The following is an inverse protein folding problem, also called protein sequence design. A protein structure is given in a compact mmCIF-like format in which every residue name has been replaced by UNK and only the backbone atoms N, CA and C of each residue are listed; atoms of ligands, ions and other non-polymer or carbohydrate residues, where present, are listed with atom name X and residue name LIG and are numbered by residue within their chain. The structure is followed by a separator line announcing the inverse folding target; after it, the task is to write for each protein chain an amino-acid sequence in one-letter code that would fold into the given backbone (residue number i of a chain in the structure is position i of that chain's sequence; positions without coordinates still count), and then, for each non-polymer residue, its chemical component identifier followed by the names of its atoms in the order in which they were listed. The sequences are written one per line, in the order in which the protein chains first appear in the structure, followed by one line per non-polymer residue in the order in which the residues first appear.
data_IF_492681748941
#
_entry.id   IF_492681748941
#
_cell.length_a   1.000
_cell.length_b   1.000
_cell.length_c   1.000
_cell.angle_alpha   90.00
_cell.angle_beta   90.00
_cell.angle_gamma   90.00
#
_symmetry.space_group_name_H-M   'P 1'
#
loop_
_entity.id
_entity.type
_entity.pdbx_description
1 polymer ?
#
# COMPACT_ATOMS: atom_id res chain seq x y z
N UNK A 1 5.74 9.36 -12.33
CA UNK A 1 4.54 7.76 -12.99
C UNK A 1 4.98 7.36 -13.84
N UNK A 2 4.10 7.82 -14.90
CA UNK A 2 4.86 8.21 -16.72
C UNK A 2 6.09 7.03 -17.07
N UNK A 3 6.55 8.26 -16.88
CA UNK A 3 8.56 7.47 -17.07
C UNK A 3 8.74 6.14 -16.45
N UNK A 4 7.75 5.87 -15.16
CA UNK A 4 8.94 5.01 -14.51
C UNK A 4 7.83 3.68 -14.84
N UNK A 5 6.20 3.69 -15.35
CA UNK A 5 5.52 2.90 -16.20
C UNK A 5 6.16 2.54 -17.40
N UNK A 6 6.70 3.53 -18.34
CA UNK A 6 6.98 2.88 -19.19
C UNK A 6 8.60 1.78 -19.34
N UNK A 7 9.07 2.50 -18.59
CA UNK A 7 10.65 1.63 -18.23
C UNK A 7 10.04 0.54 -17.25
N UNK A 8 9.14 0.40 -16.84
CA UNK A 8 8.85 -0.80 -16.10
C UNK A 8 8.10 -2.21 -17.00
N UNK A 9 7.19 -1.27 -18.01
CA UNK A 9 6.75 -2.18 -18.86
C UNK A 9 6.98 -3.01 -20.31
N UNK A 10 8.15 -2.60 -19.92
CA UNK A 10 9.97 -2.74 -21.07
C UNK A 10 10.33 -3.88 -20.09
N UNK A 11 10.26 -4.34 -18.88
CA UNK A 11 11.23 -5.16 -18.05
C UNK A 11 9.48 -6.71 -18.02
N UNK A 12 8.44 -6.32 -18.18
CA UNK A 12 7.49 -7.21 -18.33
C UNK A 12 7.50 -8.88 -18.60
N UNK A 13 8.28 -8.28 -20.55
CA UNK A 13 9.19 -9.36 -20.69
C UNK A 13 9.61 -10.78 -19.97
N UNK A 14 10.47 -10.21 -19.43
CA UNK A 14 11.63 -10.82 -18.66
C UNK A 14 11.37 -11.37 -17.49
N UNK A 15 9.92 -11.59 -17.22
CA UNK A 15 9.21 -12.51 -15.82
C UNK A 15 8.67 -13.56 -16.94
N UNK A 16 8.34 -14.63 -16.23
CA UNK A 16 7.04 -15.62 -16.77
C UNK A 16 5.77 -15.60 -16.53
N UNK A 17 5.51 -14.58 -15.55
CA UNK A 17 4.29 -13.56 -15.30
C UNK A 17 4.69 -12.83 -14.79
N UNK A 18 4.11 -11.60 -15.29
CA UNK A 18 4.44 -10.41 -14.40
C UNK A 18 3.00 -9.32 -15.12
N UNK A 19 2.55 -8.38 -14.37
CA UNK A 19 1.69 -6.80 -14.31
C UNK A 19 1.75 -6.07 -13.37
N UNK A 20 1.83 -4.64 -14.28
CA UNK A 20 1.37 -3.74 -13.46
C UNK A 20 0.09 -2.95 -13.42
N UNK A 21 -0.09 -2.71 -11.64
CA UNK A 21 -1.42 -1.96 -11.82
C UNK A 21 -1.29 -0.51 -11.04
N UNK A 22 -1.86 -0.03 -11.69
CA UNK A 22 -2.23 1.72 -11.19
C UNK A 22 -3.17 1.57 -9.44
N UNK A 23 -2.40 2.23 -8.69
CA UNK A 23 -3.60 2.52 -7.37
C UNK A 23 -3.29 4.07 -6.68
N UNK A 24 -4.55 3.90 -6.30
CA UNK A 24 -4.88 5.77 -5.81
C UNK A 24 -4.68 5.39 -4.41
N UNK A 25 -4.64 6.80 -3.25
CA UNK A 25 -4.77 6.39 -2.65
C UNK A 25 -6.00 7.09 -1.76
N UNK A 26 -7.35 6.19 -1.33
CA UNK A 26 -8.67 6.10 -1.29
C UNK A 26 -8.98 7.04 -0.02
N UNK A 27 -7.95 7.47 0.98
CA UNK A 27 -8.01 8.24 1.94
C UNK A 27 -7.87 9.62 1.70
N UNK A 28 -7.38 10.00 0.18
CA UNK A 28 -7.48 11.27 0.14
C UNK A 28 -8.77 11.54 -0.29
N UNK A 29 -9.54 10.97 -0.75
CA UNK A 29 -11.07 11.08 -1.36
C UNK A 29 -11.55 11.45 -0.08
N UNK A 30 -11.21 11.62 0.42
CA UNK A 30 -12.06 11.61 2.26
C UNK A 30 -11.52 13.07 2.88
N UNK A 31 -10.42 13.57 2.57
CA UNK A 31 -9.55 14.68 2.86
C UNK A 31 -9.34 15.09 1.85
N UNK A 32 -9.35 17.28 1.71
CA UNK A 32 -9.17 17.58 1.15
C UNK A 32 -7.83 17.85 0.38
N UNK A 33 -6.89 16.98 0.30
CA UNK A 33 -5.50 16.08 0.29
C UNK A 33 -5.81 15.56 -1.47
N UNK A 34 -4.65 15.92 -2.19
CA UNK A 34 -4.35 15.50 -3.52
C UNK A 34 -3.97 14.28 -3.32
N UNK A 35 -4.82 13.37 -4.37
CA UNK A 35 -4.76 11.95 -4.09
C UNK A 35 -3.14 11.64 -4.70
N UNK A 36 -2.48 10.82 -3.96
CA UNK A 36 -1.45 9.75 -4.58
C UNK A 36 -2.28 8.74 -5.02
N UNK A 37 -1.16 8.85 -6.31
CA UNK A 37 -1.23 7.72 -7.47
C UNK A 37 0.24 6.92 -7.39
N UNK A 38 0.67 5.44 -7.47
CA UNK A 38 1.47 4.84 -7.28
C UNK A 38 1.11 3.82 -8.58
N UNK A 39 2.27 2.68 -8.93
CA UNK A 39 2.59 2.14 -9.34
C UNK A 39 2.32 0.66 -8.76
N UNK A 40 2.19 -1.08 -8.99
CA UNK A 40 2.28 -2.03 -7.98
C UNK A 40 2.63 -2.83 -9.22
N UNK A 41 4.05 -2.88 -9.56
CA UNK A 41 4.79 -4.52 -9.94
C UNK A 41 4.37 -5.74 -9.60
N UNK A 42 4.02 -6.30 -10.11
CA UNK A 42 3.90 -8.29 -9.43
C UNK A 42 4.19 -8.90 -10.14
N UNK A 43 5.16 -9.20 -10.13
CA UNK A 43 6.05 -10.66 -11.41
C UNK A 43 6.42 -11.83 -10.85
N UNK A 44 6.15 -12.98 -11.39
CA UNK A 44 6.97 -14.51 -10.78
C UNK A 44 7.28 -14.85 -11.93
N UNK A 45 8.59 -15.69 -11.55
CA UNK A 45 9.37 -16.37 -12.13
C UNK A 45 8.96 -17.97 -11.50
N UNK A 46 9.55 -18.80 -12.61
CA UNK A 46 9.62 -20.13 -12.41
C UNK A 46 11.40 -21.09 -11.59
N UNK A 47 12.27 -19.80 -11.74
CA UNK A 47 13.77 -19.64 -11.04
C UNK A 47 13.97 -18.04 -10.16
N UNK A 48 14.97 -18.34 -9.16
CA UNK A 48 15.14 -17.17 -9.03
C UNK A 48 15.25 -15.93 -9.88
N UNK A 49 14.79 -14.88 -9.76
CA UNK A 49 14.93 -13.71 -11.00
C UNK A 49 16.92 -13.43 -10.59
N UNK A 50 17.01 -13.16 -11.77
CA UNK A 50 18.50 -12.44 -11.52
C UNK A 50 19.15 -11.17 -10.89
N UNK A 51 20.00 -11.00 -10.33
CA UNK A 51 20.32 -9.80 -9.63
C UNK A 51 20.62 -8.72 -10.56
N UNK A 52 20.96 -8.71 -12.14
CA UNK A 52 20.44 -7.58 -12.93
C UNK A 52 19.30 -7.53 -13.00
N UNK A 53 18.17 -8.13 -13.05
CA UNK A 53 17.14 -7.37 -13.43
C UNK A 53 16.37 -7.28 -12.38
N UNK A 54 16.60 -7.88 -11.12
CA UNK A 54 16.31 -6.66 -9.92
C UNK A 54 16.91 -5.37 -9.42
N UNK A 55 18.20 -5.30 -10.07
CA UNK A 55 18.69 -3.93 -9.87
C UNK A 55 18.17 -2.78 -10.99
N UNK A 56 17.66 -3.06 -12.32
CA UNK A 56 17.33 -2.58 -13.08
C UNK A 56 15.82 -2.23 -12.70
N UNK A 57 15.17 -3.16 -11.93
CA UNK A 57 13.71 -2.86 -11.47
C UNK A 57 13.99 -2.03 -10.48
N UNK A 58 14.70 -1.92 -9.54
CA UNK A 58 15.36 -1.09 -8.64
C UNK A 58 15.45 0.49 -8.93
N UNK A 59 15.97 0.40 -10.02
CA UNK A 59 16.30 1.72 -10.70
C UNK A 59 15.28 2.08 -11.28
N UNK A 60 14.28 1.43 -12.32
CA UNK A 60 13.10 2.27 -12.41
C UNK A 60 11.91 2.52 -11.54
N UNK A 61 12.47 2.09 -10.21
CA UNK A 61 11.78 2.66 -9.00
C UNK A 61 12.32 3.79 -8.55
N UNK A 62 13.27 3.98 -8.61
CA UNK A 62 14.40 4.92 -8.18
C UNK A 62 14.80 4.74 -6.67
N UNK A 63 14.60 3.30 -6.66
CA UNK A 63 15.31 2.98 -5.47
C UNK A 63 16.76 2.80 -5.00
N UNK A 64 17.68 3.49 -5.63
CA UNK A 64 19.09 3.55 -5.44
C UNK A 64 19.48 4.40 -4.96
N UNK A 65 18.42 5.84 -4.83
CA UNK A 65 19.19 6.59 -3.39
C UNK A 65 19.56 6.54 -2.37
N UNK A 66 20.08 7.50 -1.50
CA UNK A 66 20.77 7.27 -0.33
C UNK A 66 19.89 7.29 0.72
N UNK A 67 18.50 7.38 0.21
CA UNK A 67 17.48 7.38 1.08
C UNK A 67 16.84 5.74 1.33
N UNK A 68 17.66 5.06 0.76
CA UNK A 68 16.86 3.30 0.17
C UNK A 68 17.72 2.73 1.22
N UNK A 69 17.26 1.74 2.12
CA UNK A 69 17.58 0.90 2.79
C UNK A 69 17.29 -0.36 2.12
N UNK A 70 18.75 -1.11 1.85
CA UNK A 70 18.69 -2.38 1.32
C UNK A 70 19.35 -3.82 2.11
N UNK A 71 18.45 -4.28 2.11
CA UNK A 71 18.96 -5.80 2.09
C UNK A 71 18.75 -7.28 1.16
N UNK A 72 20.04 -7.83 1.47
CA UNK A 72 20.30 -8.80 0.28
C UNK A 72 20.78 -10.31 0.96
N UNK A 73 20.04 -11.27 1.13
CA UNK A 73 20.51 -12.42 1.32
C UNK A 73 20.94 -13.50 0.06
N UNK A 74 22.06 -13.77 -0.03
CA UNK A 74 22.42 -14.35 -1.62
C UNK A 74 21.83 -16.25 -0.96
N UNK A 75 22.15 -16.52 -0.20
CA UNK A 75 21.54 -17.80 0.42
C UNK A 75 20.37 -18.18 -0.25
N UNK A 76 19.53 -17.15 0.68
CA UNK A 76 17.95 -16.97 0.44
C UNK A 76 17.54 -16.85 -0.73
N UNK A 77 18.35 -16.00 -1.57
CA UNK A 77 18.29 -15.27 -2.75
C UNK A 77 16.81 -14.26 -2.05
N UNK A 78 17.11 -13.19 -1.29
CA UNK A 78 16.07 -12.70 -0.67
C UNK A 78 16.73 -11.00 -0.99
N UNK A 79 15.90 -10.52 -1.64
CA UNK A 79 16.40 -8.53 -1.65
C UNK A 79 15.21 -7.84 -1.35
N UNK A 80 15.22 -7.10 -0.39
CA UNK A 80 14.20 -5.57 0.25
C UNK A 80 14.87 -4.39 -0.24
N UNK A 81 14.28 -3.53 -0.72
CA UNK A 81 14.96 -2.33 -0.86
C UNK A 81 13.65 -1.21 -0.28
N UNK A 82 13.79 -0.76 0.24
CA UNK A 82 12.64 -0.18 1.26
C UNK A 82 13.13 1.94 0.79
N UNK A 83 12.32 2.34 0.37
CA UNK A 83 12.92 4.17 0.18
C UNK A 83 11.98 4.86 1.09
N UNK A 84 12.39 5.44 2.10
CA UNK A 84 11.81 6.36 3.08
C UNK A 84 11.73 7.54 2.92
N UNK A 85 10.80 8.64 3.59
CA UNK A 85 11.19 10.22 3.17
C UNK A 85 12.28 10.60 3.81
N UNK A 86 12.91 11.83 3.76
CA UNK A 86 13.53 12.34 4.28
C UNK A 86 13.34 12.69 5.86
N UNK A 87 13.95 12.13 6.98
CA UNK A 87 13.45 12.71 8.11
C UNK A 87 13.49 13.83 8.51
N UNK A 88 12.12 14.69 8.91
CA UNK A 88 12.30 16.16 9.49
C UNK A 88 13.08 16.18 11.12
N UNK A 89 13.84 15.62 11.22
CA UNK A 89 14.40 15.91 12.50
C UNK A 89 15.91 15.28 13.00
N UNK A 90 16.61 15.90 12.83
CA UNK A 90 18.31 15.50 12.87
C UNK A 90 18.69 15.63 13.99
N UNK A 91 18.11 14.85 15.15
CA UNK A 91 18.58 14.44 16.51
C UNK A 91 19.34 13.34 16.61
N UNK A 92 20.15 12.40 16.92
CA UNK A 92 21.14 11.06 16.93
C UNK A 92 19.97 10.22 18.04
N UNK A 93 19.28 10.82 18.48
CA UNK A 93 18.91 9.70 20.05
C UNK A 93 17.28 9.38 19.34
N UNK A 94 16.37 9.59 18.48
CA UNK A 94 15.09 9.22 17.93
C UNK A 94 15.16 9.08 16.61
N UNK A 95 14.81 8.08 16.23
CA UNK A 95 14.77 7.86 14.51
C UNK A 95 13.10 8.83 13.77
N UNK A 96 13.78 10.24 13.26
CA UNK A 96 12.85 10.54 13.02
C UNK A 96 11.84 10.11 12.30
N UNK A 97 10.50 10.73 12.24
CA UNK A 97 9.33 10.10 11.75
C UNK A 97 9.81 9.56 10.00
N UNK A 98 9.54 8.69 9.43
CA UNK A 98 9.55 8.59 8.18
C UNK A 98 8.28 8.04 7.65
N UNK A 99 7.84 8.65 6.13
CA UNK A 99 7.11 7.58 5.22
C UNK A 99 7.28 6.75 4.40
N UNK A 100 6.90 5.92 3.88
CA UNK A 100 7.05 5.22 3.13
C UNK A 100 7.42 5.39 2.24
N UNK A 101 8.15 5.78 0.62
CA UNK A 101 7.72 6.57 -0.67
C UNK A 101 8.06 5.19 -2.10
N UNK A 102 8.82 4.11 -1.63
CA UNK A 102 8.56 2.81 -2.26
C UNK A 102 9.54 1.68 -2.27
N UNK A 103 9.38 0.77 -2.45
CA UNK A 103 9.88 -0.45 -1.93
C UNK A 103 9.96 -1.36 -3.26
N UNK A 104 10.81 -2.07 -3.14
CA UNK A 104 10.90 -4.21 -4.23
C UNK A 104 11.44 -5.04 -2.49
N UNK A 105 10.50 -5.65 -2.60
CA UNK A 105 10.59 -7.18 -2.21
C UNK A 105 10.32 -8.27 -3.52
N UNK A 106 11.55 -9.57 -3.19
CA UNK A 106 12.06 -10.33 -4.11
C UNK A 106 12.37 -11.83 -3.19
N UNK A 107 12.01 -12.95 -3.59
CA UNK A 107 11.92 -14.03 -3.12
C UNK A 107 10.99 -14.06 -1.71
N UNK A 108 11.16 -14.03 -0.37
CA UNK A 108 10.00 -13.36 0.77
C UNK A 108 9.29 -12.67 0.12
N UNK A 109 8.00 -12.76 -0.23
CA UNK A 109 7.01 -11.77 -0.56
C UNK A 109 6.13 -11.21 0.82
N UNK A 110 6.11 -12.04 1.71
CA UNK A 110 5.64 -12.13 2.74
C UNK A 110 5.21 -10.43 3.67
N UNK A 111 6.05 -9.48 3.67
CA UNK A 111 5.99 -8.61 3.85
C UNK A 111 5.69 -7.56 3.01
N UNK A 112 5.42 -8.07 1.47
CA UNK A 112 4.85 -6.93 0.70
C UNK A 112 3.27 -6.30 0.56
N UNK A 113 2.41 -7.12 1.35
CA UNK A 113 1.15 -6.76 1.71
C UNK A 113 1.10 -5.18 2.49
N UNK A 114 2.12 -5.37 3.78
CA UNK A 114 1.90 -4.06 4.60
C UNK A 114 2.18 -2.96 4.41
N UNK A 115 3.78 -3.65 3.46
CA UNK A 115 4.51 -2.53 2.69
C UNK A 115 3.85 -1.74 2.08
N UNK A 116 2.36 -2.26 0.93
CA UNK A 116 2.32 -1.61 0.12
C UNK A 116 0.80 -0.92 0.91
N UNK A 117 0.65 -1.36 2.07
CA UNK A 117 -0.63 -0.32 2.84
C UNK A 117 -0.10 0.79 3.39
N UNK A 118 1.53 0.46 4.09
CA UNK A 118 2.16 1.84 4.58
C UNK A 118 2.37 2.87 3.83
N UNK A 119 2.37 1.86 2.33
CA UNK A 119 3.09 3.01 1.25
C UNK A 119 1.49 3.91 0.74
N UNK A 120 0.67 3.48 0.41
CA UNK A 120 -0.86 3.73 0.21
C UNK A 120 -1.68 4.85 1.79
N UNK A 121 -1.07 4.82 2.55
CA UNK A 121 -1.14 5.46 3.93
C UNK A 121 -0.16 6.50 3.93
N UNK A 122 0.65 6.05 3.76
CA UNK A 122 2.04 7.70 3.81
C UNK A 122 2.32 8.07 5.83
N UNK A 123 1.58 6.47 6.31
CA UNK A 123 1.60 7.02 8.08
C UNK A 123 3.52 7.25 8.01
N UNK A 124 3.56 8.27 9.10
CA UNK A 124 4.91 8.48 9.40
C UNK A 124 5.20 7.71 10.43
N UNK A 125 6.29 6.75 10.24
CA UNK A 125 6.48 5.65 11.47
C UNK A 125 8.39 6.33 11.94
N UNK A 126 8.48 6.52 12.95
CA UNK A 126 9.82 6.27 14.13
C UNK A 126 10.57 4.51 13.92
N UNK A 127 10.23 3.84 12.85
CA UNK A 127 11.28 2.83 12.79
C UNK A 127 12.49 2.74 12.79
N UNK A 128 13.50 1.93 13.52
CA UNK A 128 14.98 2.06 13.15
C UNK A 128 15.03 1.14 11.79
N UNK A 129 16.04 1.35 10.81
CA UNK A 129 16.34 0.61 9.52
C UNK A 129 15.99 -1.23 9.74
N UNK A 130 16.32 -1.52 10.32
CA UNK A 130 16.32 -2.98 10.97
C UNK A 130 14.82 -3.48 10.76
N UNK A 131 13.96 -2.66 11.19
CA UNK A 131 12.36 -3.11 11.62
C UNK A 131 12.05 -3.01 9.96
N UNK A 132 12.10 -1.71 9.22
CA UNK A 132 11.80 -1.36 7.87
C UNK A 132 11.84 -2.89 6.95
N UNK A 133 13.63 -3.33 7.20
CA UNK A 133 14.24 -4.72 6.63
C UNK A 133 13.90 -5.91 6.67
N UNK A 134 13.53 -6.46 7.72
CA UNK A 134 13.77 -7.56 8.41
C UNK A 134 12.25 -8.29 9.13
N UNK A 135 11.28 -6.87 9.14
CA UNK A 135 9.98 -7.89 9.62
C UNK A 135 9.35 -8.32 8.46
N UNK A 136 8.82 -9.41 8.61
CA UNK A 136 8.13 -10.13 7.03
C UNK A 136 6.85 -10.52 7.41
N UNK A 137 6.00 -11.06 8.20
CA UNK A 137 4.74 -11.17 8.30
C UNK A 137 3.70 -10.26 8.40
N UNK A 138 4.24 -10.18 9.75
CA UNK A 138 3.43 -8.82 9.82
C UNK A 138 3.96 -7.06 10.04
N UNK A 139 3.59 -6.09 10.14
CA UNK A 139 4.41 -4.92 10.44
C UNK A 139 4.96 -4.77 11.77
N UNK A 140 6.12 -4.56 12.01
CA UNK A 140 6.54 -4.10 13.62
C UNK A 140 5.20 -3.02 13.95
N UNK A 141 5.66 -3.29 15.39
CA UNK A 141 4.44 -2.98 16.57
C UNK A 141 4.57 -1.04 16.10
N UNK A 142 3.42 -0.60 16.52
CA UNK A 142 3.39 1.24 16.11
C UNK A 142 2.88 1.18 14.60
N UNK A 143 2.97 0.10 13.83
CA UNK A 143 2.26 0.69 12.26
C UNK A 143 0.19 0.33 13.00
N UNK A 144 -0.55 1.04 12.69
CA UNK A 144 -1.98 0.82 13.21
C UNK A 144 -2.04 -0.23 12.50
N UNK A 145 -3.30 -1.24 13.32
CA UNK A 145 -3.74 -2.19 12.50
C UNK A 145 -4.14 -1.82 11.38
N UNK A 146 -4.44 -2.28 10.00
CA UNK A 146 -4.33 -2.28 8.48
C UNK A 146 -5.98 -2.94 8.92
N UNK A 147 -7.29 -1.64 8.62
CA UNK A 147 -8.04 -2.12 8.23
C UNK A 147 -8.46 -3.17 7.19
N UNK A 148 -9.67 -3.96 7.34
CA UNK A 148 -9.82 -5.02 6.52
C UNK A 148 -9.97 -4.57 4.95
N UNK A 149 -9.62 -4.50 3.72
CA UNK A 149 -10.46 -4.34 2.44
C UNK A 149 -11.66 -4.77 1.86
N UNK A 150 -12.46 -3.75 1.91
CA UNK A 150 -13.68 -4.36 1.65
C UNK A 150 -14.29 -4.66 0.37
N UNK A 151 -13.85 -3.13 -0.46
CA UNK A 151 -14.01 -2.99 -1.70
C UNK A 151 -12.65 -2.91 -2.72
N UNK A 152 -12.55 -4.05 -3.25
CA UNK A 152 -11.30 -4.18 -3.76
C UNK A 152 -11.09 -3.26 -5.32
N UNK A 153 -11.70 -3.27 -5.78
CA UNK A 153 -12.03 -2.23 -7.08
C UNK A 153 -11.80 -0.52 -6.98
N UNK A 154 -11.89 -0.46 -5.65
CA UNK A 154 -11.58 1.25 -5.25
C UNK A 154 -10.70 1.38 -4.11
N UNK A 155 -10.08 0.01 -3.97
CA UNK A 155 -9.07 -0.21 -2.44
C UNK A 155 -9.79 0.89 -1.24
N UNK A 156 -11.29 0.49 -0.48
CA UNK A 156 -12.14 1.05 0.58
C UNK A 156 -11.65 0.07 1.18
N UNK A 157 -11.42 0.56 2.44
CA UNK A 157 -11.64 -0.39 3.72
C UNK A 157 -12.63 -0.38 4.88
N UNK A 158 -12.46 -0.82 5.56
CA UNK A 158 -13.46 -1.29 7.02
C UNK A 158 -13.49 0.10 7.85
N UNK A 159 -12.47 0.75 7.95
CA UNK A 159 -12.61 1.76 8.50
C UNK A 159 -12.95 2.67 7.79
N UNK A 160 -12.40 3.46 7.12
CA UNK A 160 -12.85 4.38 5.97
C UNK A 160 -14.41 4.20 5.73
N UNK A 161 -15.19 3.22 5.95
CA UNK A 161 -16.69 2.92 5.65
C UNK A 161 -17.56 3.32 6.71
N UNK A 162 -16.72 2.69 8.08
CA UNK A 162 -17.37 2.83 9.34
C UNK A 162 -16.75 4.29 9.87
N UNK A 163 -15.92 5.59 9.38
CA UNK A 163 -16.31 6.46 9.85
C UNK A 163 -16.87 7.68 9.00
N UNK A 164 -17.29 6.99 7.88
CA UNK A 164 -18.34 7.39 6.92
C UNK A 164 -19.96 6.90 7.37
N UNK A 165 -20.13 5.95 8.00
CA UNK A 165 -20.98 6.05 8.55
C UNK A 165 -21.31 6.36 9.57
N UNK A 166 -20.43 6.74 10.21
CA UNK A 166 -20.73 8.06 11.45
C UNK A 166 -20.94 9.01 11.44
N UNK A 167 -20.96 9.66 10.39
CA UNK A 167 -21.75 10.89 10.00
C UNK A 167 -22.74 10.62 9.26
N UNK A 168 -23.62 9.58 8.69
CA UNK A 168 -24.46 9.03 8.40
C UNK A 168 -25.72 8.70 9.40
N UNK A 169 -27.04 9.32 9.13
CA UNK A 169 -28.48 8.98 9.58
C UNK A 169 -29.27 8.01 8.44
N UNK A 170 -30.58 7.63 8.72
CA UNK A 170 -31.25 7.34 7.89
C UNK A 170 -31.13 5.50 7.84
N UNK A 171 -32.03 5.20 6.71
CA UNK A 171 -32.32 3.74 6.22
C UNK A 171 -31.26 3.17 5.64
N UNK A 172 -31.06 1.45 5.87
CA UNK A 172 -29.64 1.07 5.41
C UNK A 172 -29.84 1.72 3.86
N UNK A 173 -30.74 1.99 2.94
CA UNK A 173 -30.73 1.67 1.66
C UNK A 173 -29.88 3.35 1.40
N UNK A 174 -30.48 4.31 2.72
CA UNK A 174 -29.64 5.98 2.65
C UNK A 174 -28.57 6.00 2.35
N UNK A 175 -27.96 4.89 3.94
CA UNK A 175 -26.86 5.35 4.16
C UNK A 175 -25.60 4.28 3.07
N UNK A 176 -26.01 3.33 2.58
CA UNK A 176 -25.46 2.68 1.30
C UNK A 176 -25.75 3.42 0.40
N UNK A 177 -26.39 3.83 -0.11
CA UNK A 177 -26.59 5.57 -1.11
C UNK A 177 -25.21 6.50 -0.97
N UNK A 178 -25.05 6.85 0.81
CA UNK A 178 -24.30 7.56 1.09
C UNK A 178 -22.87 7.48 0.72
N UNK A 179 -22.77 5.90 1.18
CA UNK A 179 -21.42 4.95 0.86
C UNK A 179 -20.68 5.53 -0.58
N UNK A 180 -21.80 4.76 -1.34
CA UNK A 180 -21.59 4.79 -2.92
C UNK A 180 -21.15 6.70 -3.43
N UNK A 181 -22.16 7.27 -2.76
CA UNK A 181 -21.72 8.75 -3.11
C UNK A 181 -20.40 9.41 -2.92
N UNK A 182 -19.84 9.27 -1.25
CA UNK A 182 -18.63 9.59 -1.17
C UNK A 182 -17.28 8.10 -0.78
N UNK A 183 -17.76 7.33 -1.12
CA UNK A 183 -16.37 6.50 -1.19
C UNK A 183 -16.91 5.60 -2.49
N UNK A 184 -17.30 5.81 -3.16
CA UNK A 184 -17.58 5.00 -4.87
C UNK A 184 -17.68 3.66 -4.39
N UNK A 185 -17.84 2.93 -2.92
CA UNK A 185 -17.55 1.73 -3.11
C UNK A 185 -18.92 1.02 -3.31
N UNK A 186 -19.23 0.03 -3.76
CA UNK A 186 -20.19 -0.76 -4.90
C UNK A 186 -20.35 -0.09 -5.93
N UNK A 187 -20.05 0.79 -6.48
CA UNK A 187 -20.44 1.20 -7.57
C UNK A 187 -19.67 0.69 -8.77
N UNK A 188 -18.70 -0.32 -8.71
CA UNK A 188 -17.76 -0.64 -9.83
C UNK A 188 -18.85 -2.31 -10.35
N UNK A 189 -18.16 -3.27 -9.64
CA UNK A 189 -18.51 -4.44 -9.94
C UNK A 189 -19.81 -4.95 -8.98
N UNK A 190 -20.07 -4.45 -8.07
CA UNK A 190 -21.12 -4.50 -6.81
C UNK A 190 -20.63 -5.73 -6.00
N UNK A 191 -19.49 -6.16 -6.26
CA UNK A 191 -18.84 -7.78 -5.32
C UNK A 191 -19.27 -7.52 -3.71
N UNK A 192 -18.60 -6.03 -3.10
CA UNK A 192 -18.74 -5.57 -2.33
C UNK A 192 -20.24 -5.75 -1.22
N UNK A 193 -21.08 -5.29 -2.18
CA UNK A 193 -22.45 -4.26 -1.42
C UNK A 193 -23.32 -5.27 -0.30
N UNK A 194 -22.94 -6.69 -0.29
CA UNK A 194 -23.65 -7.57 0.55
C UNK A 194 -22.58 -7.32 1.98
N UNK A 195 -21.68 -6.80 1.52
CA UNK A 195 -20.62 -6.77 2.91
C UNK A 195 -21.23 -5.60 3.68
N UNK A 196 -21.17 -4.31 2.62
CA UNK A 196 -21.07 -2.81 2.73
C UNK A 196 -23.00 -2.96 3.87
N UNK A 197 -23.99 -3.71 3.63
CA UNK A 197 -24.89 -3.52 4.24
C UNK A 197 -24.85 -4.52 5.31
N UNK A 198 -23.91 -5.49 5.59
CA UNK A 198 -23.39 -6.11 7.06
C UNK A 198 -23.01 -4.85 7.99
N UNK A 199 -22.15 -4.21 7.05
CA UNK A 199 -21.06 -3.52 8.45
C UNK A 199 -22.12 -2.34 8.66
N UNK A 200 -22.77 -1.77 7.65
CA UNK A 200 -24.55 -0.79 8.01
C UNK A 200 -25.11 -1.22 9.11
N UNK A 201 -25.60 -2.52 9.56
CA UNK A 201 -26.50 -2.97 10.25
C UNK A 201 -25.45 -3.34 11.68
N UNK A 202 -23.97 -3.04 11.88
CA UNK A 202 -23.78 -2.65 12.76
C UNK A 202 -23.04 -1.54 13.30
N UNK A 203 -22.81 -0.78 12.71
CA UNK A 203 -22.31 0.34 13.16
C UNK A 203 -23.78 1.25 13.25
N UNK A 204 -23.73 1.81 14.96
CA UNK A 204 -24.77 2.41 14.89
C UNK A 204 -24.97 3.84 14.38
N UNK A 205 -25.80 4.58 14.07
CA UNK A 205 -26.42 6.23 13.77
C UNK A 205 -25.92 6.51 15.04
N UNK A 206 -25.52 7.73 14.48
CA UNK A 206 -24.81 8.83 15.20
C UNK A 206 -26.57 9.31 15.69
N UNK A 207 -26.32 9.60 17.31
CA UNK A 207 -27.07 10.55 18.07
C UNK A 207 -28.01 11.69 17.61
#
# INVERSE_FOLDING_TARGET
VWTVRQQLQKLLPQFDFAYLVPFTDAAAALTDQTPRTGLLLRAACSQAADAALLHTVAEALGLNSADTLHYQDAVRVQRRSVKLSASNVSTTDSPGQRSLQGFLVAGDSRSARWLKNLLQEATPLSWPARQWLMASDAPPEGAAPVSRQVCSCLNVREDAITACLQTQTGSEDQRLAGLQGQLRCGTQCGSCVPELRKIIRRVPQPA
#
